data_IF_124339986069
#
_entry.id   IF_124339986069
#
_cell.length_a   1.000
_cell.length_b   1.000
_cell.length_c   1.000
_cell.angle_alpha   90.00
_cell.angle_beta   90.00
_cell.angle_gamma   90.00
#
_symmetry.space_group_name_H-M   'P 1'
#
loop_
_entity.id
_entity.type
_entity.pdbx_description
1 polymer ?
#
# COMPACT_ATOMS: atom_id res chain seq x y z
N UNK A 1 -26.36 -39.63 -40.45
CA UNK A 1 -25.82 -37.89 -40.63
C UNK A 1 -26.78 -37.10 -39.88
N UNK A 2 -25.57 -36.66 -38.41
CA UNK A 2 -26.56 -35.38 -37.66
C UNK A 2 -25.40 -35.80 -36.64
N UNK A 3 -23.99 -35.05 -36.88
CA UNK A 3 -23.60 -34.95 -35.10
C UNK A 3 -22.36 -34.34 -35.30
N UNK A 4 -22.10 -33.72 -36.43
CA UNK A 4 -21.07 -33.06 -36.20
C UNK A 4 -20.76 -31.31 -36.08
N UNK A 5 -21.59 -30.99 -35.67
CA UNK A 5 -21.75 -28.83 -35.46
C UNK A 5 -21.51 -28.33 -34.42
N UNK A 6 -21.68 -29.40 -33.01
CA UNK A 6 -21.28 -28.77 -31.75
C UNK A 6 -20.05 -28.42 -31.18
N UNK A 7 -19.03 -29.07 -31.96
CA UNK A 7 -17.74 -29.34 -31.41
C UNK A 7 -17.13 -27.66 -31.15
N UNK A 8 -17.13 -26.78 -32.28
CA UNK A 8 -16.67 -26.21 -32.73
C UNK A 8 -16.71 -24.54 -32.43
N UNK A 9 -17.68 -24.36 -31.25
CA UNK A 9 -18.21 -22.80 -30.43
C UNK A 9 -16.79 -22.83 -29.47
N UNK A 10 -16.40 -23.37 -29.18
CA UNK A 10 -15.84 -23.84 -27.26
C UNK A 10 -14.32 -23.17 -27.39
N UNK A 11 -14.13 -22.58 -29.06
CA UNK A 11 -12.12 -21.92 -28.83
C UNK A 11 -12.53 -20.52 -28.76
N UNK A 12 -13.76 -20.22 -28.10
CA UNK A 12 -14.03 -18.89 -27.96
C UNK A 12 -12.78 -18.68 -26.81
N UNK A 13 -11.35 -17.67 -27.31
CA UNK A 13 -10.80 -17.06 -27.23
C UNK A 13 -10.42 -16.79 -25.51
N UNK A 14 -9.20 -17.59 -25.22
CA UNK A 14 -8.51 -17.10 -23.93
C UNK A 14 -7.88 -16.05 -24.13
N UNK A 15 -8.79 -14.62 -23.91
CA UNK A 15 -8.34 -13.10 -23.79
C UNK A 15 -7.32 -13.90 -22.63
N UNK A 16 -6.01 -13.48 -22.50
CA UNK A 16 -5.47 -13.20 -21.41
C UNK A 16 -6.02 -11.80 -20.62
N UNK A 17 -6.47 -11.92 -19.62
CA UNK A 17 -6.97 -11.12 -18.80
C UNK A 17 -5.89 -10.28 -18.21
N UNK A 18 -5.02 -9.39 -19.04
CA UNK A 18 -3.56 -8.83 -18.02
C UNK A 18 -4.02 -7.93 -16.60
N UNK A 19 -3.69 -8.42 -15.84
CA UNK A 19 -4.01 -7.90 -14.77
C UNK A 19 -3.94 -6.14 -14.42
N UNK A 20 -4.51 -5.34 -14.31
CA UNK A 20 -4.59 -3.78 -14.35
C UNK A 20 -3.48 -3.29 -13.11
N UNK A 21 -2.68 -2.74 -13.13
CA UNK A 21 -2.13 -2.22 -12.30
C UNK A 21 -2.73 -0.99 -11.80
N UNK A 22 -3.88 -0.53 -10.50
CA UNK A 22 -4.75 0.14 -9.76
C UNK A 22 -4.46 0.66 -8.79
N UNK A 23 -4.31 2.20 -8.48
CA UNK A 23 -4.11 2.72 -7.67
C UNK A 23 -5.15 2.36 -6.40
N UNK A 24 -5.06 2.06 -5.56
CA UNK A 24 -5.54 1.38 -4.34
C UNK A 24 -5.88 2.75 -3.16
N UNK A 25 -5.03 2.64 -2.50
CA UNK A 25 -4.84 3.90 -1.64
C UNK A 25 -3.95 4.95 -1.78
N UNK A 26 -4.27 6.28 -1.47
CA UNK A 26 -3.50 7.41 -1.64
C UNK A 26 -3.44 8.39 -0.35
N UNK A 27 -2.60 9.01 -0.13
CA UNK A 27 -2.79 10.28 0.84
C UNK A 27 -1.51 11.49 -0.01
N UNK A 28 -2.20 12.43 -0.79
CA UNK A 28 -2.02 13.55 -1.23
C UNK A 28 -2.07 14.74 -0.09
N UNK A 29 -0.99 15.04 0.21
CA UNK A 29 -0.94 16.39 1.67
C UNK A 29 -1.60 17.18 1.16
N UNK A 30 -1.59 18.05 -0.43
CA UNK A 30 -1.87 18.99 -1.27
C UNK A 30 -1.02 19.92 -1.40
N UNK A 31 -1.06 20.69 -1.61
CA UNK A 31 -0.70 22.12 -1.48
C UNK A 31 -0.33 22.68 -0.01
N UNK A 32 -0.62 21.91 0.76
CA UNK A 32 -0.77 22.39 2.31
C UNK A 32 0.76 22.52 2.36
N UNK A 33 0.82 24.18 2.49
CA UNK A 33 2.23 24.59 2.58
C UNK A 33 3.08 24.31 4.28
N UNK A 34 4.59 23.58 3.72
CA UNK A 34 5.11 23.57 4.40
C UNK A 34 5.29 22.35 4.83
N UNK A 35 6.66 21.59 4.80
CA UNK A 35 6.83 20.59 5.67
C UNK A 35 7.24 20.77 6.89
N UNK A 36 6.43 20.02 7.55
CA UNK A 36 7.00 20.62 9.26
C UNK A 36 7.13 19.50 10.00
N UNK A 37 6.96 18.27 9.81
CA UNK A 37 7.36 17.48 10.41
C UNK A 37 7.76 16.06 9.86
N UNK A 38 8.93 15.32 9.92
CA UNK A 38 9.68 14.53 9.65
C UNK A 38 9.75 13.38 10.94
N UNK A 39 9.73 12.11 10.37
CA UNK A 39 9.74 10.97 11.41
C UNK A 39 10.41 10.25 11.03
N UNK A 40 10.95 9.77 12.30
CA UNK A 40 12.93 9.30 12.15
C UNK A 40 12.52 8.03 12.38
N UNK A 41 13.20 7.16 11.48
CA UNK A 41 13.70 5.72 11.34
C UNK A 41 15.31 5.92 11.37
N UNK A 42 15.41 5.22 12.75
CA UNK A 42 16.44 4.88 13.60
C UNK A 42 16.60 3.24 13.59
N UNK A 43 17.76 2.81 13.48
CA UNK A 43 18.08 1.50 14.32
C UNK A 43 19.04 1.74 14.90
N UNK A 44 20.10 1.08 15.51
CA UNK A 44 20.97 0.93 16.59
C UNK A 44 20.49 0.33 18.34
N UNK A 45 20.93 1.50 19.17
CA UNK A 45 19.85 0.96 20.71
C UNK A 45 18.84 1.56 20.50
N UNK A 46 18.65 2.39 20.02
CA UNK A 46 17.22 3.17 20.19
C UNK A 46 16.21 2.69 18.42
N UNK A 47 16.17 1.39 18.19
CA UNK A 47 15.71 1.01 16.84
C UNK A 47 14.22 1.69 16.95
N UNK A 48 13.91 2.54 16.28
CA UNK A 48 12.18 2.65 15.68
C UNK A 48 12.32 2.11 14.41
N UNK A 49 11.19 1.37 14.45
CA UNK A 49 9.96 1.14 13.68
C UNK A 49 8.58 2.01 13.47
N UNK A 50 8.34 1.96 12.46
CA UNK A 50 7.57 3.08 12.15
C UNK A 50 6.71 1.97 11.30
N UNK A 51 5.10 1.89 11.22
CA UNK A 51 4.10 1.72 10.54
C UNK A 51 2.81 2.24 10.67
N UNK A 52 2.41 2.18 9.28
CA UNK A 52 1.31 3.28 8.82
C UNK A 52 -0.32 2.00 8.50
N UNK A 53 -0.83 2.39 9.03
CA UNK A 53 -2.26 0.74 8.84
C UNK A 53 -3.20 1.77 7.76
N UNK A 54 -3.85 0.90 7.03
CA UNK A 54 -4.64 1.58 6.12
C UNK A 54 -5.76 0.38 5.86
N UNK A 55 -7.24 0.64 5.34
CA UNK A 55 -8.19 -0.37 4.73
C UNK A 55 -7.71 -0.63 3.49
N UNK A 56 -7.83 -1.83 2.95
CA UNK A 56 -7.58 -1.95 1.08
C UNK A 56 -8.79 -1.60 0.44
N UNK A 57 -9.01 -0.88 -0.12
CA UNK A 57 -10.48 -0.55 -1.20
C UNK A 57 -10.37 -1.50 -2.34
N UNK A 58 -9.57 -2.26 -2.76
CA UNK A 58 -9.72 -2.64 -4.28
C UNK A 58 -8.54 -4.02 -4.13
N UNK A 59 -9.98 -5.38 -4.45
CA UNK A 59 -9.05 -6.63 -4.46
C UNK A 59 -8.50 -6.94 -5.62
N UNK A 60 -7.37 -7.54 -5.59
CA UNK A 60 -6.74 -8.34 -6.49
C UNK A 60 -5.28 -8.86 -5.78
N UNK A 61 -3.71 -8.54 -6.35
CA UNK A 61 -2.50 -8.45 -5.75
C UNK A 61 -1.70 -7.09 -5.22
N UNK A 62 -2.12 -6.99 -3.86
CA UNK A 62 -1.07 -5.16 -4.05
C UNK A 62 0.15 -5.97 -3.82
N UNK A 63 0.46 -4.96 -4.88
CA UNK A 63 1.99 -5.30 -5.84
C UNK A 63 3.10 -4.36 -5.84
N UNK A 64 2.75 -2.82 -5.60
CA UNK A 64 3.80 -1.96 -4.60
C UNK A 64 2.84 -0.55 -3.67
N UNK A 65 3.61 -0.35 -2.72
CA UNK A 65 3.46 0.68 -1.96
C UNK A 65 4.80 1.90 -2.89
N UNK A 66 4.17 3.16 -2.71
CA UNK A 66 4.89 4.35 -2.32
C UNK A 66 5.43 5.14 -1.88
N UNK A 67 6.00 5.25 -1.52
CA UNK A 67 6.48 6.92 -0.20
C UNK A 67 7.23 7.63 -0.55
N UNK A 68 7.30 8.96 0.37
CA UNK A 68 8.35 9.73 0.56
C UNK A 68 8.80 9.62 1.61
N UNK A 69 10.33 8.91 1.36
CA UNK A 69 11.10 8.78 1.88
C UNK A 69 12.50 9.98 1.67
N UNK A 70 13.15 9.93 3.21
CA UNK A 70 14.69 10.81 2.67
C UNK A 70 15.67 9.76 3.59
N UNK A 71 16.84 10.04 2.53
CA UNK A 71 17.98 9.45 3.59
C UNK A 71 18.82 10.81 3.72
N UNK A 72 19.11 10.79 5.21
CA UNK A 72 19.78 11.84 5.78
C UNK A 72 21.23 11.80 5.86
N UNK A 73 21.54 10.44 5.73
CA UNK A 73 23.08 9.92 6.29
C UNK A 73 23.23 8.11 6.29
N UNK A 74 22.08 7.63 5.95
CA UNK A 74 22.18 6.23 6.05
C UNK A 74 23.30 5.26 5.20
N UNK A 75 23.69 4.61 6.19
CA UNK A 75 24.84 3.31 5.50
C UNK A 75 24.08 1.80 5.23
N UNK A 76 23.00 1.63 5.62
CA UNK A 76 22.31 0.55 5.78
C UNK A 76 20.90 0.45 5.25
N UNK A 77 20.84 -0.93 4.47
CA UNK A 77 19.89 -0.64 3.66
C UNK A 77 18.23 -0.03 4.74
N UNK A 78 17.62 0.40 4.11
CA UNK A 78 16.08 0.28 4.16
C UNK A 78 15.02 -0.69 3.85
N UNK A 79 14.15 -1.54 5.11
CA UNK A 79 13.62 -2.57 5.04
C UNK A 79 12.19 -1.53 4.53
N UNK A 80 10.98 -2.11 4.17
CA UNK A 80 9.62 -2.22 3.78
C UNK A 80 9.01 -3.52 3.86
N UNK A 81 8.41 -3.77 5.14
CA UNK A 81 7.21 -4.66 5.34
C UNK A 81 5.65 -4.20 4.88
N UNK A 82 5.07 -5.15 4.24
CA UNK A 82 3.87 -5.55 4.75
C UNK A 82 3.36 -6.50 5.90
N UNK A 83 2.67 -5.95 6.73
CA UNK A 83 2.22 -7.05 8.44
C UNK A 83 0.76 -6.81 7.59
N UNK A 84 -0.03 -8.05 8.30
CA UNK A 84 -1.17 -7.97 9.06
C UNK A 84 -1.51 -6.99 10.24
N UNK A 85 -2.65 -7.20 10.55
CA UNK A 85 -3.50 -6.45 12.25
C UNK A 85 -4.36 -7.06 12.86
N UNK A 86 -3.96 -6.44 13.97
CA UNK A 86 -5.23 -7.13 14.70
C UNK A 86 -5.75 -5.90 15.74
N UNK A 87 -7.18 -5.51 15.31
CA UNK A 87 -8.12 -4.40 15.68
C UNK A 87 -7.05 -2.82 15.61
N UNK A 88 -6.52 -2.88 14.07
CA UNK A 88 -6.37 -1.78 13.60
C UNK A 88 -4.76 -1.58 14.40
N UNK A 89 -3.64 -2.45 14.79
CA UNK A 89 -2.64 -2.78 15.58
C UNK A 89 -2.06 -3.60 14.31
N UNK A 90 -0.84 -3.23 13.99
CA UNK A 90 0.13 -3.72 13.74
C UNK A 90 0.76 -5.00 14.22
N UNK A 91 0.74 -6.18 13.68
CA UNK A 91 0.99 -7.79 14.18
C UNK A 91 2.99 -7.79 14.02
N UNK A 92 3.48 -8.75 14.36
CA UNK A 92 4.57 -9.33 14.28
C UNK A 92 4.68 -10.06 12.56
N UNK A 93 3.19 -10.55 12.30
CA UNK A 93 3.49 -10.95 10.91
C UNK A 93 3.52 -10.43 10.04
N UNK A 94 4.67 -10.89 9.00
CA UNK A 94 5.33 -10.31 7.58
C UNK A 94 4.64 -10.94 6.77
N UNK A 95 3.75 -10.24 5.87
CA UNK A 95 3.03 -10.72 4.47
C UNK A 95 4.10 -10.88 3.24
N UNK A 96 4.58 -9.45 3.43
CA UNK A 96 6.14 -9.34 2.26
C UNK A 96 7.03 -8.36 2.67
N UNK A 97 8.16 -8.34 1.66
CA UNK A 97 9.28 -7.18 2.42
C UNK A 97 10.31 -6.65 1.21
N UNK A 98 10.42 -5.41 1.24
CA UNK A 98 11.48 -5.09 0.36
C UNK A 98 12.61 -4.65 0.85
N UNK A 99 13.85 -4.44 -0.16
CA UNK A 99 15.04 -3.64 0.56
C UNK A 99 15.19 -2.99 -0.40
N UNK A 100 15.99 -1.81 0.04
CA UNK A 100 16.44 -0.67 -0.67
C UNK A 100 18.31 0.02 0.37
N UNK A 101 19.06 -0.20 -0.85
CA UNK A 101 20.10 0.31 -0.76
C UNK A 101 20.10 1.99 -0.53
N UNK A 102 20.63 2.41 0.70
CA UNK A 102 21.15 4.28 0.56
C UNK A 102 20.86 4.95 -0.44
N UNK A 103 21.39 4.36 -1.28
CA UNK A 103 21.67 5.22 -3.02
C UNK A 103 20.56 5.51 -3.72
N UNK A 104 19.62 4.46 -3.03
CA UNK A 104 17.99 4.40 -4.02
C UNK A 104 16.84 5.27 -3.33
N UNK A 105 17.14 5.83 -1.92
CA UNK A 105 16.19 6.53 -1.19
C UNK A 105 16.76 8.40 -1.73
N UNK A 106 16.26 9.26 -1.80
CA UNK A 106 16.44 10.43 -2.19
C UNK A 106 16.94 11.13 -0.76
N UNK A 107 17.80 11.90 -1.06
CA UNK A 107 18.45 12.85 -0.41
C UNK A 107 17.25 14.13 -0.11
N UNK A 108 17.86 14.79 0.35
CA UNK A 108 16.73 16.36 1.03
C UNK A 108 16.85 17.35 0.38
N UNK A 109 17.79 17.54 -0.39
CA UNK A 109 18.58 17.92 -1.49
C UNK A 109 17.06 17.50 -3.00
N UNK A 110 17.03 16.47 -2.81
CA UNK A 110 16.50 16.03 -4.29
C UNK A 110 14.60 15.89 -3.67
N UNK A 111 14.48 16.71 -2.72
CA UNK A 111 12.56 16.79 -2.87
C UNK A 111 12.43 18.09 -2.90
N UNK A 112 12.19 19.02 -4.15
CA UNK A 112 11.79 20.65 -4.10
C UNK A 112 10.56 20.38 -2.91
N UNK A 113 11.17 21.30 -2.32
CA UNK A 113 10.11 22.46 -1.12
C UNK A 113 9.95 21.68 0.14
N UNK A 114 11.38 21.28 0.42
CA UNK A 114 11.50 20.71 1.74
C UNK A 114 11.89 22.07 2.49
N UNK A 115 12.54 22.74 2.08
CA UNK A 115 13.65 23.78 2.30
C UNK A 115 12.71 25.54 1.81
N UNK A 116 12.25 25.92 2.80
CA UNK A 116 11.86 27.07 2.70
C UNK A 116 10.96 27.42 0.80
N UNK A 117 11.04 26.82 0.41
CA UNK A 117 10.03 27.09 -0.87
C UNK A 117 8.50 26.47 -0.60
N UNK A 118 7.78 27.80 -0.65
CA UNK A 118 6.52 26.64 -1.04
C UNK A 118 5.80 25.97 -2.49
N UNK A 119 7.12 25.43 -2.94
CA UNK A 119 6.32 24.71 -3.99
C UNK A 119 5.65 23.11 -3.89
N UNK A 120 4.38 23.19 -4.42
CA UNK A 120 3.97 22.19 -4.27
C UNK A 120 3.89 21.05 -4.57
N UNK A 121 4.10 19.99 -3.71
CA UNK A 121 4.15 18.14 -3.33
C UNK A 121 3.95 17.64 -4.78
N UNK A 122 5.66 17.65 -5.18
CA UNK A 122 5.68 16.63 -6.55
C UNK A 122 7.14 16.23 -6.19
N UNK A 123 7.69 15.69 -5.48
CA UNK A 123 8.74 14.93 -5.45
C UNK A 123 8.83 13.22 -5.47
N UNK A 124 10.23 12.69 -6.27
CA UNK A 124 9.76 11.37 -6.53
C UNK A 124 9.30 10.58 -4.90
N UNK A 125 8.29 9.62 -5.29
CA UNK A 125 7.96 8.74 -4.42
C UNK A 125 8.99 7.36 -4.38
N UNK A 126 9.24 6.55 -3.26
CA UNK A 126 10.03 5.76 -3.43
C UNK A 126 9.52 5.04 -3.59
N UNK A 127 9.75 3.91 -4.49
CA UNK A 127 8.46 2.79 -4.90
C UNK A 127 9.57 1.54 -4.62
N UNK A 128 8.68 0.90 -4.32
CA UNK A 128 8.58 -0.61 -3.56
C UNK A 128 7.80 -2.19 -3.84
N UNK A 129 8.09 -2.84 -4.87
CA UNK A 129 7.42 -3.91 -5.16
C UNK A 129 7.56 -4.88 -4.45
N UNK A 130 6.32 -6.05 -4.23
CA UNK A 130 6.10 -7.38 -3.86
C UNK A 130 6.23 -8.29 -4.60
N UNK A 131 5.98 -9.24 -4.18
CA UNK A 131 5.88 -10.90 -5.10
C UNK A 131 3.96 -10.32 -5.04
N UNK A 132 3.60 -10.01 -4.63
CA UNK A 132 2.26 -10.03 -4.96
C UNK A 132 1.16 -10.88 -3.32
N UNK A 133 0.84 -9.65 -2.53
CA UNK A 133 -0.23 -10.28 -1.51
C UNK A 133 -1.30 -10.06 -2.27
N UNK A 134 -2.47 -11.51 -1.62
CA UNK A 134 -3.52 -11.67 -2.16
C UNK A 134 -4.16 -10.70 -1.10
N UNK A 135 -5.41 -9.97 -1.52
CA UNK A 135 -6.43 -8.50 -0.55
C UNK A 135 -7.59 -8.62 -1.38
N UNK A 136 -8.59 -8.43 -0.23
CA UNK A 136 -9.95 -7.98 -0.29
C UNK A 136 -10.16 -6.68 0.26
N UNK A 137 -11.18 -5.71 -0.26
CA UNK A 137 -11.49 -4.56 0.45
C UNK A 137 -12.64 -5.22 1.68
N UNK A 138 -11.84 -4.17 2.80
CA UNK A 138 -11.95 -4.16 4.02
C UNK A 138 -10.87 -4.64 5.22
N UNK A 139 -9.66 -5.84 4.05
CA UNK A 139 -8.56 -5.48 4.53
C UNK A 139 -8.01 -5.16 5.47
N UNK A 140 -7.17 -5.24 6.33
CA UNK A 140 -6.66 -4.01 7.52
C UNK A 140 -5.36 -4.10 7.07
N UNK A 141 -4.11 -3.44 6.56
CA UNK A 141 -2.70 -4.00 6.47
C UNK A 141 -1.75 -2.37 7.38
N UNK A 142 -0.63 -3.33 7.56
CA UNK A 142 -0.03 -2.24 7.97
C UNK A 142 1.24 -2.27 6.83
N UNK A 143 1.55 -1.15 6.09
CA UNK A 143 3.34 -0.93 5.75
C UNK A 143 4.08 -0.18 6.89
N UNK A 144 5.32 -0.91 7.02
CA UNK A 144 6.05 -0.70 7.85
C UNK A 144 7.49 -0.32 7.65
N UNK A 145 8.06 0.40 8.05
CA UNK A 145 9.41 1.00 7.85
C UNK A 145 10.66 0.74 8.79
N UNK A 146 11.69 -0.25 8.56
CA UNK A 146 12.80 -0.33 9.46
C UNK A 146 14.38 -0.23 9.00
N UNK A 147 15.30 0.33 9.68
CA UNK A 147 16.54 -0.22 9.18
C UNK A 147 17.28 -0.43 10.40
N UNK A 148 18.75 -0.77 10.05
CA UNK A 148 19.56 -1.75 11.06
C UNK A 148 20.41 -0.61 10.97
N UNK A 149 20.32 0.68 10.33
CA UNK A 149 21.89 1.40 10.14
C UNK A 149 21.61 2.15 12.24
N UNK A 150 22.74 2.59 13.10
CA UNK A 150 22.95 2.72 14.21
C UNK A 150 22.55 4.25 14.32
N UNK A 151 22.97 4.61 13.43
CA UNK A 151 21.93 6.28 13.05
C UNK A 151 20.81 6.89 12.92
N UNK A 152 20.26 8.11 12.92
CA UNK A 152 18.94 8.07 12.33
C UNK A 152 19.23 8.57 11.03
N UNK A 153 18.63 7.87 10.60
CA UNK A 153 19.57 7.53 9.04
C UNK A 153 18.58 7.49 7.72
N UNK A 154 16.78 7.26 8.38
CA UNK A 154 16.17 7.54 7.39
C UNK A 154 15.09 8.34 7.94
N UNK A 155 14.52 9.22 6.97
CA UNK A 155 13.11 9.78 7.34
C UNK A 155 11.81 9.76 6.47
N UNK A 156 10.97 9.39 6.89
CA UNK A 156 9.52 8.79 6.29
C UNK A 156 8.78 10.54 6.76
N UNK A 157 8.26 11.06 5.21
CA UNK A 157 8.20 12.01 5.19
C UNK A 157 6.56 12.45 6.05
N UNK A 158 5.95 12.90 6.85
CA UNK A 158 4.85 13.20 7.36
C UNK A 158 4.51 14.74 6.87
N UNK A 159 3.35 14.99 7.01
CA UNK A 159 2.54 16.61 6.92
C UNK A 159 2.76 17.53 7.93
N UNK A 160 3.04 18.20 8.32
CA UNK A 160 3.54 19.62 9.07
C UNK A 160 2.02 19.27 9.80
N UNK A 161 2.77 19.42 11.35
CA UNK A 161 1.63 19.21 12.55
C UNK A 161 1.67 21.48 12.88
N UNK A 162 1.97 21.87 12.11
CA UNK A 162 1.97 23.44 12.62
C UNK A 162 0.58 23.84 12.04
N UNK A 163 -0.21 23.03 11.52
CA UNK A 163 -1.56 23.33 11.26
C UNK A 163 -2.89 22.74 11.81
N UNK A 164 -2.62 22.35 13.62
CA UNK A 164 -3.22 21.16 14.53
C UNK A 164 -4.80 21.94 14.23
N UNK A 165 -4.94 23.04 13.94
CA UNK A 165 -6.43 24.04 14.40
C UNK A 165 -7.14 23.02 13.05
N UNK A 166 -6.51 22.45 12.34
CA UNK A 166 -8.02 21.81 11.33
C UNK A 166 -7.99 19.80 11.79
N UNK A 167 -8.81 19.57 12.53
CA UNK A 167 -9.13 17.74 12.86
C UNK A 167 -10.33 17.64 11.82
N UNK A 168 -10.36 16.29 11.86
CA UNK A 168 -8.98 14.89 11.76
C UNK A 168 -8.83 14.32 10.54
N UNK A 169 -7.69 14.32 10.53
CA UNK A 169 -7.97 13.55 8.97
C UNK A 169 -7.28 12.25 9.42
N UNK A 170 -7.83 10.78 9.07
CA UNK A 170 -7.12 9.50 9.68
C UNK A 170 -7.09 9.45 7.72
N UNK A 171 -6.19 10.28 7.01
CA UNK A 171 -5.71 10.29 5.53
C UNK A 171 -6.45 8.51 4.59
N UNK A 172 -5.91 7.81 5.35
CA UNK A 172 -6.34 6.33 4.95
C UNK A 172 -7.58 5.72 5.71
N UNK A 173 -8.74 5.23 5.10
CA UNK A 173 -9.77 4.87 6.36
C UNK A 173 -9.27 3.95 6.96
N UNK A 174 -9.59 4.42 8.25
CA UNK A 174 -9.54 3.35 9.73
C UNK A 174 -7.89 3.04 9.77
N UNK A 175 -7.15 3.92 9.41
CA UNK A 175 -5.66 4.08 9.56
C UNK A 175 -5.05 4.78 10.41
N UNK A 176 -4.08 3.95 11.08
CA UNK A 176 -3.10 5.14 11.78
C UNK A 176 -1.92 4.83 11.63
N UNK A 177 -1.00 6.05 12.38
CA UNK A 177 0.54 5.67 12.39
C UNK A 177 0.77 4.83 14.16
N UNK A 178 1.92 4.16 13.84
CA UNK A 178 1.80 3.98 14.88
C UNK A 178 3.82 3.35 15.24
N UNK A 179 4.35 3.35 15.95
CA UNK A 179 5.76 3.02 16.40
C UNK A 179 6.17 2.29 17.18
N UNK A 180 6.94 1.39 17.42
CA UNK A 180 7.90 0.57 18.20
C UNK A 180 9.13 0.81 18.58
N UNK A 181 9.97 0.69 19.80
CA UNK A 181 11.24 0.54 19.75
C UNK A 181 11.89 -0.65 20.34
N UNK A 182 12.60 -0.88 20.38
CA UNK A 182 13.85 -1.95 21.37
C UNK A 182 13.95 -1.72 22.83
N UNK A 183 12.91 -0.07 23.20
CA UNK A 183 12.92 -0.32 24.35
C UNK A 183 11.40 -0.36 25.30
N UNK A 184 10.40 -0.32 23.52
CA UNK A 184 9.08 -0.41 24.13
C UNK A 184 8.86 -1.02 23.19
N UNK A 185 8.81 -2.58 22.98
CA UNK A 185 8.62 -3.31 21.89
C UNK A 185 6.72 -3.42 21.03
N UNK A 186 6.44 -2.62 22.83
CA UNK A 186 4.76 -2.44 21.77
C UNK A 186 4.64 -1.73 20.56
N UNK A 187 3.47 -1.66 19.71
CA UNK A 187 3.20 -0.79 19.02
C UNK A 187 2.43 0.25 19.80
N UNK A 188 2.89 1.88 19.96
CA UNK A 188 2.14 2.94 20.15
C UNK A 188 1.77 3.38 18.97
N UNK A 189 0.16 3.82 19.17
CA UNK A 189 -0.25 4.63 17.95
C UNK A 189 0.53 6.50 18.18
N UNK A 190 0.94 7.00 16.66
CA UNK A 190 1.32 8.73 17.37
C UNK A 190 0.02 9.09 16.53
N UNK A 191 -0.49 10.07 17.52
CA UNK A 191 -2.30 10.64 17.17
C UNK A 191 -2.09 11.64 16.56
N UNK A 192 -0.97 12.24 15.79
CA UNK A 192 -0.77 13.58 15.44
C UNK A 192 -0.38 13.21 13.82
N UNK A 193 -0.26 12.14 13.32
CA UNK A 193 0.59 12.41 11.88
C UNK A 193 0.16 10.89 11.12
N UNK A 194 0.02 11.09 9.59
CA UNK A 194 0.11 9.65 8.71
C UNK A 194 1.18 10.06 7.92
N UNK A 195 1.72 9.15 7.95
CA UNK A 195 3.00 8.89 6.63
C UNK A 195 2.32 8.77 5.56
N UNK A 196 2.99 9.73 4.58
CA UNK A 196 2.57 9.89 3.25
C UNK A 196 2.95 8.64 2.07
N UNK A 197 1.78 8.05 1.86
CA UNK A 197 2.29 6.75 0.72
C UNK A 197 1.04 6.68 -0.34
N UNK A 198 1.38 5.91 -0.98
CA UNK A 198 0.14 5.17 -1.82
C UNK A 198 0.21 3.51 -2.17
N UNK A 199 -0.78 2.97 -2.12
CA UNK A 199 -0.64 1.81 -2.80
C UNK A 199 -1.27 1.03 -4.09
N UNK A 200 -0.62 0.22 -4.71
CA UNK A 200 -1.19 -0.55 -6.13
C UNK A 200 -1.50 -1.71 -5.91
N UNK A 201 -2.79 -2.10 -6.53
CA UNK A 201 -3.08 -3.39 -6.28
C UNK A 201 -3.15 -4.25 -8.01
N UNK A 202 -2.78 -5.15 -8.50
CA UNK A 202 -2.81 -5.80 -9.59
C UNK A 202 -4.32 -6.53 -9.44
N UNK A 203 -5.04 -5.53 -10.31
CA UNK A 203 -6.32 -6.17 -10.22
C UNK A 203 -6.97 -7.76 -11.41
N UNK A 204 -7.22 -8.42 -10.49
CA UNK A 204 -7.12 -10.34 -11.07
C UNK A 204 -8.54 -10.18 -11.46
N UNK A 205 -8.93 -10.27 -12.97
CA UNK A 205 -10.36 -9.67 -13.57
C UNK A 205 -10.97 -11.02 -12.99
N UNK A 206 -11.79 -10.75 -12.47
CA UNK A 206 -12.78 -12.50 -12.29
C UNK A 206 -12.67 -13.37 -13.56
N UNK A 207 -12.45 -14.26 -13.24
CA UNK A 207 -12.28 -15.33 -14.38
C UNK A 207 -13.29 -15.65 -15.66
N UNK A 208 -13.21 -15.26 -16.51
CA UNK A 208 -14.08 -15.70 -17.79
C UNK A 208 -15.67 -16.48 -17.49
N UNK A 209 -15.33 -17.16 -16.60
CA UNK A 209 -15.95 -18.46 -16.39
C UNK A 209 -17.73 -18.39 -15.46
N UNK A 210 -17.30 -16.81 -14.60
CA UNK A 210 -18.42 -16.43 -14.32
C UNK A 210 -19.49 -15.97 -14.93
N UNK A 211 -18.54 -15.41 -15.97
CA UNK A 211 -19.72 -14.79 -17.20
C UNK A 211 -20.05 -15.81 -17.92
N UNK A 212 -19.38 -16.96 -18.07
CA UNK A 212 -20.45 -18.15 -18.35
C UNK A 212 -21.31 -18.83 -17.50
N UNK A 213 -21.60 -18.80 -16.64
CA UNK A 213 -22.43 -19.26 -15.63
C UNK A 213 -23.26 -18.57 -15.73
N UNK A 214 -23.76 -17.55 -15.73
CA UNK A 214 -25.28 -16.55 -16.22
C UNK A 214 -26.08 -17.38 -16.98
N UNK A 215 -25.41 -17.20 -18.24
CA UNK A 215 -26.33 -17.88 -19.70
C UNK A 215 -26.88 -18.95 -19.40
N UNK A 216 -25.34 -20.00 -18.65
CA UNK A 216 -25.96 -21.26 -18.20
C UNK A 216 -27.09 -21.46 -17.11
N UNK A 217 -26.86 -20.61 -15.66
CA UNK A 217 -28.29 -20.76 -14.87
C UNK A 217 -29.74 -20.08 -16.27
N UNK A 218 -29.03 -18.89 -17.03
CA UNK A 218 -30.59 -18.18 -17.58
C UNK A 218 -30.87 -19.44 -18.37
N UNK A 219 -30.25 -20.51 -19.27
CA UNK A 219 -31.02 -21.71 -19.82
C UNK A 219 -31.64 -22.53 -18.91
N UNK A 220 -30.85 -22.93 -17.96
CA UNK A 220 -31.78 -23.63 -16.68
C UNK A 220 -33.34 -23.40 -16.51
N UNK A 221 -33.21 -22.01 -16.20
CA UNK A 221 -34.04 -21.50 -15.64
C UNK A 221 -35.19 -21.71 -16.52
N UNK A 222 -35.02 -21.26 -18.13
CA UNK A 222 -35.67 -21.67 -19.02
C UNK A 222 -36.33 -23.21 -19.18
N UNK A 223 -35.43 -24.31 -19.43
CA UNK A 223 -35.94 -25.49 -19.48
C UNK A 223 -36.74 -25.66 -18.56
N UNK A 224 -37.04 -25.32 -16.68
CA UNK A 224 -37.46 -26.08 -15.99
C UNK A 224 -38.78 -25.39 -15.90
N UNK A 225 -39.36 -24.36 -17.25
CA UNK A 225 -40.72 -23.45 -17.61
C UNK A 225 -41.18 -24.54 -18.42
N UNK A 226 -41.02 -25.08 -19.37
CA UNK A 226 -41.66 -26.13 -19.98
C UNK A 226 -41.94 -27.28 -19.60
N UNK A 227 -41.76 -28.46 -18.25
CA UNK A 227 -42.09 -29.27 -17.90
C UNK A 227 -42.82 -28.77 -16.49
N UNK A 228 -43.59 -27.68 -16.16
CA UNK A 228 -45.27 -27.43 -15.26
C UNK A 228 -46.52 -27.07 -16.21
#
# INVERSE_FOLDING_TARGET
MRTAALSLLLALASTNAFAALVLDQEYNPGALGKVGSMTFITGGQYKSQQAQTFTVGVAGQLKAVEMYLVNTSATQPLQVELRTTAAGKPTSTVLASASLLPSQVPTISQIPGIIGDYTPWGGPMTRFEFPGVAVTPGDVLAVSVRTTDPQVAYQWIVPSMLHISDPPYPKYMGGSLWETSTLDPDWVTSPTTSGVFRTFVDVVPEPASLALLLPAAMGLAFARRRTA
#
